data_IF_372734973492
#
_entry.id   IF_372734973492
#
_cell.length_a   1.000
_cell.length_b   1.000
_cell.length_c   1.000
_cell.angle_alpha   90.00
_cell.angle_beta   90.00
_cell.angle_gamma   90.00
#
_symmetry.space_group_name_H-M   'P 1'
#
loop_
_entity.id
_entity.type
_entity.pdbx_description
1 polymer ?
#
# COMPACT_ATOMS: atom_id res chain seq x y z
N UNK A 1 141.14 25.47 42.78
CA UNK A 1 140.37 24.08 42.16
C UNK A 1 139.52 24.20 40.91
N UNK A 2 140.12 23.68 39.85
CA UNK A 2 140.05 24.13 38.34
C UNK A 2 139.30 22.76 38.06
N UNK A 3 137.60 23.17 38.17
CA UNK A 3 136.70 22.30 37.33
C UNK A 3 136.53 22.00 36.09
N UNK A 4 137.46 20.77 36.00
CA UNK A 4 137.57 20.53 34.26
C UNK A 4 135.98 20.57 33.53
N UNK A 5 135.91 20.94 32.19
CA UNK A 5 134.83 20.55 31.58
C UNK A 5 134.96 19.35 30.81
N UNK A 6 133.36 18.91 31.29
CA UNK A 6 133.30 17.70 30.74
C UNK A 6 133.71 17.05 29.10
N UNK A 7 134.37 15.98 28.73
CA UNK A 7 134.51 15.83 27.29
C UNK A 7 132.67 16.08 26.74
N UNK A 8 132.73 16.08 25.57
CA UNK A 8 131.77 15.91 24.51
C UNK A 8 131.05 14.51 25.12
N UNK A 9 131.82 13.63 25.36
CA UNK A 9 131.86 12.17 25.36
C UNK A 9 131.20 11.78 26.58
N UNK A 10 131.56 12.37 27.75
CA UNK A 10 131.42 12.43 29.35
C UNK A 10 129.73 13.02 29.51
N UNK A 11 129.11 14.22 28.39
CA UNK A 11 128.15 14.77 28.65
C UNK A 11 127.12 13.53 27.67
N UNK A 12 127.33 12.67 26.25
CA UNK A 12 126.77 12.37 25.60
C UNK A 12 126.18 10.85 27.06
N UNK A 13 127.80 10.34 27.46
CA UNK A 13 127.37 9.27 28.56
C UNK A 13 126.33 9.76 29.78
N UNK A 14 126.18 11.04 30.31
CA UNK A 14 125.15 11.51 31.19
C UNK A 14 124.19 11.43 30.95
N UNK A 15 123.19 11.94 29.41
CA UNK A 15 122.41 12.31 28.82
C UNK A 15 121.71 10.51 28.86
N UNK A 16 122.74 9.61 28.29
CA UNK A 16 121.95 7.99 27.97
C UNK A 16 121.90 7.54 29.53
N UNK A 17 122.53 8.12 30.50
CA UNK A 17 122.71 7.29 31.89
C UNK A 17 121.16 7.99 32.19
N UNK A 18 120.69 9.30 32.14
CA UNK A 18 119.38 9.77 32.24
C UNK A 18 118.42 9.36 31.79
N UNK A 19 118.11 9.19 30.49
CA UNK A 19 117.70 8.07 29.82
C UNK A 19 117.40 6.26 30.08
N UNK A 20 118.07 6.08 30.54
CA UNK A 20 118.15 4.64 31.21
C UNK A 20 117.41 4.36 32.82
N UNK A 21 118.08 5.92 33.60
CA UNK A 21 117.05 6.09 34.63
C UNK A 21 115.51 6.21 34.59
N UNK A 22 115.45 6.98 33.13
CA UNK A 22 113.84 7.51 33.29
C UNK A 22 113.40 6.41 32.19
N UNK A 23 113.48 5.23 31.55
CA UNK A 23 113.28 4.08 31.15
C UNK A 23 113.12 3.05 32.15
N UNK A 24 114.08 2.86 33.36
CA UNK A 24 113.82 1.92 34.04
C UNK A 24 112.36 2.46 35.47
N UNK A 25 112.29 3.68 35.53
CA UNK A 25 111.21 4.37 36.32
C UNK A 25 109.93 4.07 35.55
N UNK A 26 109.93 4.25 33.80
CA UNK A 26 109.01 3.64 33.24
C UNK A 26 108.43 2.48 33.44
N UNK A 27 109.46 1.65 33.01
CA UNK A 27 109.33 0.07 33.28
C UNK A 27 108.77 -0.52 34.68
N UNK A 28 109.34 0.24 35.39
CA UNK A 28 108.95 -0.14 37.40
C UNK A 28 106.91 0.25 37.85
N UNK A 29 107.22 1.42 36.65
CA UNK A 29 105.43 1.70 36.85
C UNK A 29 104.41 1.09 36.20
N UNK A 30 105.09 0.78 34.58
CA UNK A 30 103.79 -0.01 34.17
C UNK A 30 103.28 -1.36 35.00
N UNK A 31 103.75 -2.22 35.65
CA UNK A 31 103.16 -3.06 35.94
C UNK A 31 101.93 -3.04 37.42
N UNK A 32 102.67 -1.80 38.13
CA UNK A 32 101.22 -1.26 39.34
C UNK A 32 99.98 -0.69 38.46
N UNK A 33 100.64 0.37 37.46
CA UNK A 33 99.26 0.65 36.56
C UNK A 33 98.51 -0.41 35.65
N UNK A 34 99.15 -1.69 35.04
CA UNK A 34 98.69 -2.56 34.56
C UNK A 34 97.80 -3.20 35.72
N UNK A 35 98.03 -3.45 37.46
CA UNK A 35 97.77 -4.01 38.31
C UNK A 35 96.00 -3.24 38.95
N UNK A 36 96.77 -1.75 38.80
CA UNK A 36 95.21 -1.07 39.31
C UNK A 36 94.28 -1.28 37.96
N UNK A 37 94.78 -1.15 36.64
CA UNK A 37 93.64 -1.37 35.37
C UNK A 37 92.80 -2.61 35.54
N UNK A 38 93.44 -4.05 35.24
CA UNK A 38 93.15 -5.07 35.72
C UNK A 38 92.13 -5.35 37.49
N UNK A 39 92.25 -4.66 38.57
CA UNK A 39 91.43 -4.49 39.67
C UNK A 39 90.05 -3.93 38.92
N UNK A 40 90.57 -3.05 38.18
CA UNK A 40 88.98 -1.97 37.72
C UNK A 40 88.35 -2.23 36.59
N UNK A 41 89.08 -3.19 35.99
CA UNK A 41 88.36 -4.03 35.10
C UNK A 41 87.22 -5.36 35.52
N UNK A 42 87.85 -6.11 36.59
CA UNK A 42 87.33 -7.02 37.58
C UNK A 42 86.11 -6.58 38.62
N UNK A 43 86.34 -5.53 38.85
CA UNK A 43 85.64 -4.97 39.53
C UNK A 43 84.27 -4.40 38.82
N UNK A 44 84.30 -3.96 37.47
CA UNK A 44 83.22 -3.44 36.94
C UNK A 44 82.57 -4.55 35.81
N UNK A 45 83.82 -5.30 36.08
CA UNK A 45 82.90 -7.09 35.53
C UNK A 45 81.98 -7.38 36.64
N UNK A 46 82.10 -7.44 37.69
CA UNK A 46 81.47 -7.91 38.99
C UNK A 46 80.29 -7.01 39.09
N UNK A 47 80.63 -5.71 38.77
CA UNK A 47 79.40 -4.82 38.80
C UNK A 47 78.41 -4.76 38.16
N UNK A 48 78.52 -5.15 37.17
CA UNK A 48 78.20 -5.52 35.46
C UNK A 48 77.43 -7.06 35.64
N UNK A 49 77.98 -7.70 36.13
CA UNK A 49 77.18 -9.35 36.50
C UNK A 49 75.96 -9.29 37.85
N UNK A 50 76.17 -8.13 38.68
CA UNK A 50 75.62 -7.84 39.37
C UNK A 50 74.06 -7.16 39.06
N UNK A 51 73.85 -5.70 37.99
CA UNK A 51 73.32 -5.13 37.43
C UNK A 51 72.66 -6.19 36.65
N UNK A 52 72.91 -6.66 35.91
CA UNK A 52 72.45 -8.00 35.14
C UNK A 52 71.34 -8.58 35.76
N UNK A 53 72.11 -9.45 36.72
CA UNK A 53 71.30 -10.75 37.41
C UNK A 53 70.01 -9.87 37.98
N UNK A 54 70.28 -8.21 39.08
CA UNK A 54 69.04 -7.74 39.36
C UNK A 54 68.09 -7.17 37.90
N UNK A 55 68.63 -7.43 36.91
CA UNK A 55 67.48 -7.00 35.85
C UNK A 55 66.92 -8.08 35.29
N UNK A 56 67.58 -9.45 35.78
CA UNK A 56 67.13 -10.29 35.19
C UNK A 56 66.13 -10.76 36.43
N UNK A 57 66.30 -10.55 37.48
CA UNK A 57 65.24 -11.00 38.17
C UNK A 57 63.78 -10.15 38.31
N UNK A 58 64.06 -8.83 38.03
CA UNK A 58 63.11 -7.81 37.98
C UNK A 58 62.22 -8.17 36.73
N UNK A 59 62.64 -8.47 35.95
CA UNK A 59 61.97 -8.94 34.39
C UNK A 59 61.30 -10.75 35.03
N UNK A 60 62.16 -11.29 35.17
CA UNK A 60 61.10 -12.72 35.81
C UNK A 60 60.11 -12.51 36.77
N UNK A 61 59.98 -11.38 37.96
CA UNK A 61 58.97 -10.85 38.53
C UNK A 61 57.98 -9.64 38.38
N UNK A 62 58.26 -9.52 36.66
CA UNK A 62 56.74 -8.79 35.95
C UNK A 62 56.27 -9.65 35.39
N UNK A 63 57.18 -10.51 34.39
CA UNK A 63 56.52 -12.08 33.57
C UNK A 63 55.99 -12.84 34.24
N UNK A 64 55.78 -13.27 35.93
CA UNK A 64 55.10 -14.28 36.31
C UNK A 64 54.25 -13.00 37.15
N UNK A 65 53.76 -11.55 37.20
CA UNK A 65 53.02 -11.05 37.47
C UNK A 65 51.84 -11.13 36.46
N UNK A 66 52.77 -10.85 35.32
CA UNK A 66 51.45 -10.52 33.73
C UNK A 66 50.95 -12.11 33.29
N UNK A 67 51.75 -13.32 33.59
CA UNK A 67 51.58 -14.73 33.91
C UNK A 67 49.80 -14.79 35.00
N UNK A 68 50.05 -14.10 35.58
CA UNK A 68 48.97 -14.30 36.98
C UNK A 68 47.87 -13.31 36.35
N UNK A 69 47.98 -11.96 35.66
CA UNK A 69 46.85 -11.74 35.81
C UNK A 69 46.49 -11.75 33.95
N UNK A 70 46.99 -12.16 33.46
CA UNK A 70 46.53 -13.14 32.38
C UNK A 70 45.53 -14.20 32.72
N UNK A 71 46.06 -15.00 33.25
CA UNK A 71 45.45 -15.94 33.98
C UNK A 71 44.31 -16.48 34.98
N UNK A 72 44.19 -15.10 35.54
CA UNK A 72 42.74 -14.54 36.13
C UNK A 72 42.06 -13.71 34.76
N UNK A 73 42.12 -12.97 34.06
CA UNK A 73 41.39 -12.50 32.75
C UNK A 73 40.56 -13.61 32.18
N UNK A 74 41.40 -15.17 32.00
CA UNK A 74 41.43 -15.82 31.04
C UNK A 74 40.32 -16.80 31.87
N UNK A 75 40.13 -16.71 33.32
CA UNK A 75 39.46 -17.50 34.03
C UNK A 75 37.65 -16.51 33.94
N UNK A 76 37.93 -14.79 33.66
CA UNK A 76 37.11 -14.37 34.09
C UNK A 76 35.94 -14.29 32.73
N UNK A 77 36.87 -14.55 31.46
CA UNK A 77 36.33 -14.81 30.04
C UNK A 77 35.44 -16.38 29.94
N UNK A 78 36.65 -17.28 30.84
CA UNK A 78 35.93 -18.30 30.71
C UNK A 78 34.07 -18.38 31.52
N UNK A 79 34.20 -17.58 32.17
CA UNK A 79 32.84 -17.68 33.62
C UNK A 79 31.55 -17.05 32.31
N UNK A 80 32.34 -15.50 31.83
CA UNK A 80 31.37 -15.40 30.66
C UNK A 80 31.15 -16.16 29.66
N UNK A 81 31.70 -16.99 28.82
CA UNK A 81 31.08 -17.74 27.89
C UNK A 81 30.50 -18.94 28.02
N UNK A 82 30.98 -19.73 29.71
CA UNK A 82 29.86 -20.57 30.51
C UNK A 82 28.43 -19.82 30.33
N UNK A 83 28.18 -19.26 30.74
CA UNK A 83 26.82 -17.83 31.25
C UNK A 83 26.43 -18.09 29.65
N UNK A 84 26.90 -17.56 28.72
CA UNK A 84 26.65 -16.74 27.41
C UNK A 84 26.22 -18.51 27.00
N UNK A 85 26.43 -19.40 26.90
CA UNK A 85 26.05 -20.88 26.46
C UNK A 85 25.29 -21.17 27.34
N UNK A 86 24.82 -20.87 28.45
CA UNK A 86 23.21 -21.02 29.33
C UNK A 86 22.18 -20.42 28.57
N UNK A 87 22.62 -19.15 28.28
CA UNK A 87 21.61 -18.26 27.82
C UNK A 87 21.06 -19.16 26.70
N UNK A 88 22.06 -19.18 25.87
CA UNK A 88 21.95 -19.89 24.26
C UNK A 88 20.84 -20.60 24.31
N UNK A 89 21.07 -21.78 25.40
CA UNK A 89 20.17 -23.08 25.27
C UNK A 89 19.36 -23.02 25.77
N UNK A 90 18.91 -21.55 26.65
CA UNK A 90 17.58 -21.25 26.99
C UNK A 90 17.02 -20.87 25.96
N UNK A 91 17.22 -19.70 25.28
CA UNK A 91 16.55 -19.09 23.79
C UNK A 91 16.63 -20.26 23.03
N UNK A 92 17.62 -21.14 22.90
CA UNK A 92 17.02 -22.55 22.20
C UNK A 92 15.87 -22.91 22.06
N UNK A 93 15.60 -23.25 23.41
CA UNK A 93 14.79 -24.09 24.40
C UNK A 93 13.17 -22.85 23.84
N UNK A 94 13.32 -21.64 23.85
CA UNK A 94 11.83 -21.06 23.81
C UNK A 94 11.74 -21.08 22.45
N UNK A 95 12.62 -21.22 21.05
CA UNK A 95 12.56 -21.26 20.08
C UNK A 95 11.75 -22.45 19.81
N UNK A 96 12.23 -23.55 20.36
CA UNK A 96 11.64 -24.92 20.04
C UNK A 96 9.99 -24.99 20.71
N UNK A 97 9.62 -24.47 21.64
CA UNK A 97 8.34 -24.00 21.91
C UNK A 97 7.71 -22.80 21.12
N UNK A 98 8.05 -21.71 20.30
CA UNK A 98 7.38 -21.31 19.54
C UNK A 98 7.05 -21.57 18.56
N UNK A 99 8.11 -22.95 17.69
CA UNK A 99 7.80 -23.86 16.49
C UNK A 99 6.65 -24.86 16.58
N UNK A 100 6.66 -25.24 17.98
CA UNK A 100 5.79 -26.40 18.45
C UNK A 100 4.17 -25.05 18.07
N UNK A 101 4.08 -24.04 19.00
CA UNK A 101 2.96 -23.41 18.53
C UNK A 101 2.68 -23.18 17.30
N UNK A 102 3.81 -22.27 16.70
CA UNK A 102 3.37 -22.04 15.53
C UNK A 102 2.96 -23.43 14.41
N UNK A 103 3.34 -24.68 14.73
CA UNK A 103 3.03 -25.79 13.99
C UNK A 103 1.39 -26.18 14.17
N UNK A 104 1.31 -26.05 15.73
CA UNK A 104 -0.23 -25.99 16.17
C UNK A 104 -1.57 -25.42 15.48
N UNK A 105 -0.85 -24.12 15.39
CA UNK A 105 -1.81 -22.91 14.61
C UNK A 105 -1.98 -23.19 13.35
N UNK A 106 -1.14 -23.93 12.28
CA UNK A 106 -0.79 -24.18 10.86
C UNK A 106 -2.10 -25.28 10.76
N UNK A 107 -2.09 -26.30 11.81
CA UNK A 107 -2.99 -26.73 11.48
C UNK A 107 -4.71 -26.78 11.98
N UNK A 108 -4.53 -25.53 12.75
CA UNK A 108 -5.99 -25.64 12.88
C UNK A 108 -6.81 -24.58 11.97
N UNK A 109 -5.40 -23.47 11.33
CA UNK A 109 -5.71 -22.72 10.04
C UNK A 109 -6.50 -23.98 8.86
N UNK A 110 -5.34 -24.88 8.50
CA UNK A 110 -5.55 -26.11 7.73
C UNK A 110 -7.48 -26.22 7.78
N UNK A 111 -7.64 -26.51 8.62
CA UNK A 111 -9.03 -27.01 9.69
C UNK A 111 -10.06 -26.05 9.10
N UNK A 112 -9.92 -24.58 9.77
CA UNK A 112 -10.59 -23.89 9.15
C UNK A 112 -10.65 -23.42 7.71
N UNK A 113 -9.99 -23.63 7.18
CA UNK A 113 -10.11 -23.06 5.61
C UNK A 113 -10.70 -24.94 4.88
N UNK A 114 -10.42 -25.89 5.39
CA UNK A 114 -11.45 -27.00 5.16
C UNK A 114 -12.95 -26.86 5.14
N UNK A 115 -13.16 -26.32 6.33
CA UNK A 115 -14.47 -26.12 6.97
C UNK A 115 -15.60 -24.69 5.96
N UNK A 116 -14.52 -23.66 5.65
CA UNK A 116 -15.11 -22.95 4.82
C UNK A 116 -15.35 -23.16 3.99
N UNK A 117 -14.25 -23.99 3.04
CA UNK A 117 -14.53 -24.54 1.99
C UNK A 117 -15.66 -25.56 1.55
N UNK A 118 -16.19 -25.98 2.40
CA UNK A 118 -17.69 -26.76 2.94
C UNK A 118 -18.96 -25.47 2.87
N UNK A 119 -18.44 -24.82 3.77
CA UNK A 119 -19.73 -24.30 3.93
C UNK A 119 -20.06 -23.01 2.50
N UNK A 120 -18.72 -22.89 1.99
CA UNK A 120 -18.81 -22.19 0.49
C UNK A 120 -19.38 -23.23 -0.93
N UNK A 121 -19.41 -23.99 -0.36
CA UNK A 121 -19.98 -25.25 -1.49
C UNK A 121 -21.27 -25.33 -0.93
N UNK A 122 -22.08 -25.66 0.04
CA UNK A 122 -23.11 -25.64 1.08
C UNK A 122 -23.97 -24.48 0.51
N UNK A 123 -23.30 -23.29 0.43
CA UNK A 123 -24.12 -22.34 0.01
C UNK A 123 -24.30 -21.96 -1.75
N UNK A 124 -23.44 -22.51 -2.46
CA UNK A 124 -23.59 -22.19 -3.62
C UNK A 124 -24.83 -23.37 -4.20
N UNK A 125 -24.97 -25.08 -3.47
CA UNK A 125 -25.91 -25.57 -3.59
C UNK A 125 -27.50 -24.56 -3.25
N UNK A 126 -27.22 -24.06 -2.30
CA UNK A 126 -28.98 -23.77 -1.53
C UNK A 126 -28.92 -22.19 -2.80
N UNK A 127 -28.14 -21.93 -3.28
CA UNK A 127 -28.18 -21.02 -4.07
C UNK A 127 -28.92 -21.42 -5.46
N UNK A 128 -28.40 -22.22 -6.12
CA UNK A 128 -28.65 -23.09 -7.11
C UNK A 128 -30.62 -23.61 -7.07
N UNK A 129 -30.84 -24.14 -5.61
CA UNK A 129 -32.09 -24.72 -5.42
C UNK A 129 -32.80 -22.86 -4.98
N UNK A 130 -32.45 -22.13 -4.71
CA UNK A 130 -33.31 -20.71 -5.33
C UNK A 130 -33.65 -20.18 -6.31
N UNK A 131 -32.81 -20.51 -7.20
CA UNK A 131 -32.79 -20.02 -8.19
C UNK A 131 -33.94 -20.56 -9.45
N UNK A 132 -33.91 -22.31 -8.75
CA UNK A 132 -34.87 -22.96 -9.76
C UNK A 132 -36.04 -22.81 -9.11
N UNK A 133 -36.28 -22.92 -8.02
CA UNK A 133 -37.63 -22.32 -7.04
C UNK A 133 -38.31 -20.97 -7.97
N UNK A 134 -37.20 -19.85 -8.19
CA UNK A 134 -37.57 -18.47 -8.74
C UNK A 134 -38.13 -18.85 -10.14
N UNK A 135 -37.44 -19.36 -10.68
CA UNK A 135 -37.33 -19.54 -12.37
C UNK A 135 -39.12 -20.58 -12.29
N UNK A 136 -39.36 -21.41 -11.65
CA UNK A 136 -40.75 -22.47 -11.39
C UNK A 136 -41.64 -21.28 -10.92
N UNK A 137 -41.65 -20.34 -10.36
CA UNK A 137 -42.27 -19.27 -10.64
C UNK A 137 -42.99 -18.21 -11.18
N UNK A 138 -42.11 -17.72 -11.93
CA UNK A 138 -42.03 -16.72 -13.10
C UNK A 138 -42.97 -17.71 -14.10
N UNK A 139 -42.33 -19.10 -14.23
CA UNK A 139 -43.19 -20.10 -15.47
C UNK A 139 -44.39 -19.95 -14.95
N UNK A 140 -44.99 -19.99 -13.89
CA UNK A 140 -46.46 -20.64 -12.86
C UNK A 140 -47.40 -19.08 -13.43
N UNK A 141 -46.39 -18.19 -13.45
CA UNK A 141 -47.18 -16.43 -13.76
C UNK A 141 -47.52 -16.08 -14.74
N UNK A 142 -46.07 -16.75 -15.75
CA UNK A 142 -46.76 -16.71 -16.95
C UNK A 142 -47.41 -17.43 -17.75
N UNK A 143 -47.76 -18.42 -17.27
CA UNK A 143 -48.76 -19.33 -17.99
C UNK A 143 -50.64 -18.67 -17.75
N UNK A 144 -50.26 -18.42 -16.37
CA UNK A 144 -51.39 -17.51 -16.03
C UNK A 144 -51.75 -16.23 -16.70
N UNK A 145 -50.81 -15.27 -17.26
CA UNK A 145 -51.09 -13.79 -18.28
C UNK A 145 -51.18 -14.49 -19.44
N UNK A 146 -50.90 -15.85 -20.14
CA UNK A 146 -51.07 -15.94 -21.33
C UNK A 146 -52.54 -16.43 -21.55
N UNK A 147 -53.21 -17.16 -20.28
CA UNK A 147 -54.38 -17.60 -20.51
C UNK A 147 -55.35 -15.90 -20.21
N UNK A 148 -54.96 -14.67 -19.49
CA UNK A 148 -55.74 -13.68 -19.31
C UNK A 148 -55.77 -13.03 -21.07
N UNK A 149 -54.79 -13.14 -21.78
CA UNK A 149 -54.44 -12.76 -23.06
C UNK A 149 -55.44 -13.47 -24.17
N UNK A 150 -55.77 -14.92 -24.21
CA UNK A 150 -56.91 -14.98 -25.10
C UNK A 150 -58.86 -14.23 -24.56
N UNK A 151 -58.52 -13.66 -23.40
CA UNK A 151 -59.83 -12.59 -23.15
C UNK A 151 -59.71 -11.11 -23.91
N UNK A 152 -58.73 -10.78 -24.60
CA UNK A 152 -58.01 -9.72 -24.91
C UNK A 152 -59.05 -8.91 -26.08
N UNK A 153 -59.61 -9.71 -26.62
CA UNK A 153 -60.24 -9.01 -27.64
C UNK A 153 -61.27 -8.15 -27.26
N UNK A 154 -62.16 -8.48 -26.12
CA UNK A 154 -63.46 -7.86 -25.77
C UNK A 154 -62.54 -6.44 -24.99
N UNK A 155 -61.76 -6.91 -24.27
CA UNK A 155 -60.58 -5.63 -23.59
C UNK A 155 -60.25 -4.35 -24.73
N UNK A 156 -59.98 -5.05 -26.13
CA UNK A 156 -59.06 -4.16 -26.86
C UNK A 156 -60.38 -2.94 -27.30
N UNK A 157 -61.50 -4.22 -27.62
CA UNK A 157 -62.87 -3.21 -28.12
C UNK A 157 -63.61 -2.37 -27.25
N UNK A 158 -63.13 -2.23 -25.95
CA UNK A 158 -63.43 -1.27 -24.86
C UNK A 158 -62.69 -0.16 -24.77
N UNK A 159 -61.35 -0.66 -25.13
CA UNK A 159 -60.31 0.14 -25.11
C UNK A 159 -60.00 1.34 -26.23
N UNK A 160 -60.69 1.09 -27.20
CA UNK A 160 -60.96 1.78 -28.56
C UNK A 160 -61.78 2.59 -28.50
N UNK A 161 -62.89 2.28 -27.11
CA UNK A 161 -63.80 3.82 -26.69
C UNK A 161 -63.17 4.54 -26.29
N UNK A 162 -62.32 4.31 -25.16
CA UNK A 162 -61.83 5.16 -24.57
C UNK A 162 -61.45 6.25 -24.82
N UNK A 163 -61.12 7.36 -24.37
CA UNK A 163 -60.12 8.72 -24.75
C UNK A 163 -58.72 8.31 -23.74
N UNK A 164 -58.07 9.11 -25.07
CA UNK A 164 -56.38 8.78 -25.09
C UNK A 164 -55.99 8.97 -23.14
N UNK A 165 -56.45 9.73 -22.59
CA UNK A 165 -56.26 10.46 -21.35
C UNK A 165 -56.52 9.00 -20.17
N UNK A 166 -57.91 8.39 -20.42
CA UNK A 166 -58.26 7.17 -19.66
C UNK A 166 -57.78 5.89 -20.26
N UNK A 167 -56.93 6.01 -21.70
CA UNK A 167 -56.07 4.99 -21.59
C UNK A 167 -54.58 5.20 -21.10
N UNK A 168 -54.35 6.82 -21.03
CA UNK A 168 -52.83 6.67 -19.93
C UNK A 168 -53.53 6.38 -18.76
N UNK A 169 -54.45 6.66 -17.85
CA UNK A 169 -54.69 6.71 -16.98
C UNK A 169 -54.78 5.35 -16.39
N UNK A 170 -55.87 4.20 -17.35
CA UNK A 170 -55.75 3.03 -17.65
C UNK A 170 -54.51 1.90 -17.62
N UNK A 171 -53.70 2.46 -18.10
CA UNK A 171 -52.52 2.01 -18.14
C UNK A 171 -51.79 2.08 -17.02
N UNK A 172 -51.92 2.50 -16.04
CA UNK A 172 -51.44 2.86 -14.36
C UNK A 172 -52.08 1.74 -13.44
N UNK A 173 -53.20 1.49 -13.85
CA UNK A 173 -54.04 0.87 -12.85
C UNK A 173 -53.33 -0.39 -12.31
N UNK A 174 -52.85 -1.22 -13.69
CA UNK A 174 -51.97 -2.73 -12.69
C UNK A 174 -51.02 -2.46 -13.92
N UNK A 175 -50.11 -3.39 -13.96
CA UNK A 175 -48.73 -3.90 -14.65
C UNK A 175 -49.13 -4.32 -16.10
N UNK A 176 -50.15 -5.05 -15.92
CA UNK A 176 -50.95 -5.80 -17.13
C UNK A 176 -51.45 -5.11 -18.42
N UNK A 177 -52.24 -4.20 -17.88
CA UNK A 177 -52.62 -3.03 -18.26
C UNK A 177 -51.47 -2.61 -19.11
N UNK A 178 -50.14 -1.52 -18.33
CA UNK A 178 -49.37 -1.45 -19.07
C UNK A 178 -48.83 -1.92 -19.75
N UNK A 179 -48.37 -3.19 -19.91
CA UNK A 179 -47.75 -4.51 -20.77
C UNK A 179 -48.60 -4.27 -21.70
N UNK A 180 -50.10 -4.51 -21.53
CA UNK A 180 -50.94 -4.53 -23.10
C UNK A 180 -50.65 -3.26 -23.63
N UNK A 181 -51.26 -2.26 -23.16
CA UNK A 181 -51.03 -0.93 -24.06
C UNK A 181 -50.52 -0.36 -24.35
N UNK A 182 -49.26 0.13 -23.42
CA UNK A 182 -47.98 0.25 -24.15
C UNK A 182 -46.98 -0.34 -24.38
N UNK A 183 -46.42 -1.36 -23.84
CA UNK A 183 -45.31 -2.01 -24.88
C UNK A 183 -46.04 -3.10 -25.68
N UNK A 184 -46.95 -3.42 -25.94
CA UNK A 184 -47.37 -4.28 -27.23
C UNK A 184 -47.23 -3.06 -28.22
N UNK A 185 -46.43 -3.61 -29.29
CA UNK A 185 -46.60 -2.60 -31.15
C UNK A 185 -47.93 -2.72 -31.75
N UNK A 186 -48.37 -4.00 -31.53
CA UNK A 186 -49.54 -4.42 -31.99
C UNK A 186 -51.16 -3.27 -31.89
N UNK A 187 -50.99 -2.99 -30.32
CA UNK A 187 -51.87 -2.14 -29.85
C UNK A 187 -51.94 -0.69 -29.56
N UNK A 188 -50.89 -0.55 -30.79
CA UNK A 188 -50.65 1.46 -31.03
C UNK A 188 -52.14 1.91 -32.14
N UNK A 189 -52.89 0.67 -32.92
CA UNK A 189 -54.11 1.11 -33.17
C UNK A 189 -55.03 1.50 -32.41
N UNK A 190 -55.25 1.10 -31.35
CA UNK A 190 -56.22 1.72 -30.00
C UNK A 190 -55.90 3.09 -29.93
N UNK A 191 -54.09 3.64 -29.74
CA UNK A 191 -53.91 4.92 -29.54
C UNK A 191 -54.48 5.80 -30.55
N UNK A 192 -54.20 5.23 -32.05
CA UNK A 192 -54.99 6.20 -33.26
C UNK A 192 -55.74 6.34 -33.23
N UNK A 193 -56.82 5.02 -33.05
CA UNK A 193 -58.52 5.60 -33.05
C UNK A 193 -58.83 6.33 -31.81
N UNK A 194 -58.09 6.02 -30.94
CA UNK A 194 -58.82 7.29 -29.84
C UNK A 194 -58.44 8.28 -29.59
N UNK A 195 -56.92 8.93 -30.46
CA UNK A 195 -56.46 10.19 -31.02
C UNK A 195 -57.59 10.82 -31.67
N UNK A 196 -57.94 10.06 -32.91
CA UNK A 196 -58.73 10.64 -34.25
C UNK A 196 -59.95 10.74 -33.70
N UNK A 197 -60.37 10.44 -32.66
CA UNK A 197 -61.77 10.89 -31.79
C UNK A 197 -62.21 12.26 -31.43
N UNK A 198 -60.73 12.65 -31.00
CA UNK A 198 -60.89 14.11 -30.40
C UNK A 198 -60.58 15.20 -31.67
N UNK A 199 -60.84 16.38 -31.91
CA UNK A 199 -61.15 17.38 -33.11
C UNK A 199 -59.50 17.92 -32.47
N UNK A 200 -58.86 18.49 -33.61
CA UNK A 200 -58.05 19.27 -32.98
C UNK A 200 -56.51 18.96 -32.55
N UNK A 201 -56.66 17.34 -32.49
CA UNK A 201 -54.89 16.44 -31.78
C UNK A 201 -54.66 16.11 -33.17
N UNK A 202 -53.27 16.60 -33.76
CA UNK A 202 -52.51 16.00 -34.95
C UNK A 202 -51.38 15.44 -33.79
N UNK A 203 -50.70 13.87 -34.06
CA UNK A 203 -49.45 13.62 -33.34
C UNK A 203 -48.36 14.46 -34.13
N UNK A 204 -47.46 15.10 -33.47
CA UNK A 204 -46.18 15.64 -34.79
C UNK A 204 -45.52 14.35 -35.38
N UNK A 205 -44.94 14.71 -36.39
CA UNK A 205 -44.42 13.67 -37.32
C UNK A 205 -43.47 12.79 -36.86
N UNK A 206 -42.57 13.50 -35.49
CA UNK A 206 -41.30 13.00 -35.16
C UNK A 206 -41.77 12.18 -33.88
N UNK A 207 -42.66 12.11 -33.29
CA UNK A 207 -43.06 11.10 -32.15
C UNK A 207 -44.03 9.80 -32.52
N UNK A 208 -44.61 8.79 -31.69
CA UNK A 208 -45.19 7.76 -32.18
C UNK A 208 -46.77 8.37 -31.36
N UNK A 209 -47.94 8.40 -31.51
CA UNK A 209 -49.34 8.66 -31.30
C UNK A 209 -48.87 8.25 -29.45
N UNK A 210 -48.68 6.65 -29.35
CA UNK A 210 -48.31 6.64 -27.60
C UNK A 210 -47.74 7.99 -26.98
N UNK A 211 -46.27 7.98 -27.67
CA UNK A 211 -45.72 8.96 -27.04
C UNK A 211 -46.03 9.87 -26.60
N UNK A 212 -46.65 10.88 -27.63
CA UNK A 212 -47.97 12.10 -28.16
C UNK A 212 -48.78 12.04 -26.69
N UNK A 213 -49.41 10.76 -26.66
CA UNK A 213 -50.41 10.76 -25.37
C UNK A 213 -50.03 10.75 -24.15
N UNK A 214 -49.15 10.10 -23.95
CA UNK A 214 -47.96 10.37 -22.87
C UNK A 214 -47.87 11.46 -22.49
N UNK A 215 -47.25 12.20 -23.69
CA UNK A 215 -46.73 13.52 -22.80
C UNK A 215 -47.78 14.76 -22.65
N UNK A 216 -49.00 14.44 -23.62
CA UNK A 216 -50.00 15.41 -23.82
C UNK A 216 -50.93 14.85 -22.49
N UNK A 217 -51.13 13.73 -21.48
CA UNK A 217 -52.41 13.60 -21.06
C UNK A 217 -52.05 13.05 -19.88
N UNK A 218 -50.66 12.89 -19.49
CA UNK A 218 -50.17 12.24 -18.32
C UNK A 218 -49.68 13.42 -17.69
N UNK A 219 -49.93 13.76 -16.36
CA UNK A 219 -49.65 15.34 -16.13
C UNK A 219 -48.77 14.77 -14.96
N UNK A 220 -48.19 13.87 -15.30
CA UNK A 220 -47.22 13.39 -13.95
C UNK A 220 -45.45 13.37 -14.35
N UNK A 221 -44.52 13.67 -13.74
CA UNK A 221 -43.28 13.88 -13.97
C UNK A 221 -42.97 12.25 -14.01
N UNK A 222 -42.00 11.94 -15.41
CA UNK A 222 -41.82 10.96 -15.90
C UNK A 222 -40.18 10.05 -14.96
N UNK A 223 -39.75 10.60 -13.67
CA UNK A 223 -39.00 10.43 -13.27
C UNK A 223 -39.49 10.38 -11.80
N UNK A 224 -39.79 10.53 -11.36
CA UNK A 224 -40.37 10.76 -9.70
C UNK A 224 -41.73 10.52 -9.65
N UNK A 225 -42.63 10.10 -10.92
CA UNK A 225 -43.99 9.71 -10.98
C UNK A 225 -44.86 11.37 -10.02
N UNK A 226 -44.37 12.35 -9.73
CA UNK A 226 -45.01 12.89 -9.24
C UNK A 226 -45.62 14.14 -10.21
N UNK A 227 -47.40 14.62 -9.69
CA UNK A 227 -48.15 15.52 -10.48
C UNK A 227 -47.35 16.96 -10.54
N UNK A 228 -46.52 17.46 -9.63
CA UNK A 228 -46.01 19.19 -9.39
C UNK A 228 -45.46 19.40 -10.63
N UNK A 229 -46.14 20.69 -11.14
CA UNK A 229 -45.56 21.67 -11.89
C UNK A 229 -44.43 21.29 -13.22
N UNK A 230 -44.95 20.00 -13.81
CA UNK A 230 -44.30 19.79 -15.14
C UNK A 230 -44.15 20.07 -16.05
N UNK A 231 -42.69 20.42 -16.64
CA UNK A 231 -42.54 20.95 -17.82
C UNK A 231 -42.94 20.17 -19.01
N UNK A 232 -43.28 20.49 -19.74
CA UNK A 232 -43.33 18.89 -20.91
C UNK A 232 -42.59 19.67 -22.28
N UNK A 233 -41.22 19.04 -22.44
CA UNK A 233 -40.57 19.17 -23.39
C UNK A 233 -40.67 18.55 -24.54
N UNK A 234 -41.31 18.68 -25.99
CA UNK A 234 -41.59 17.91 -26.95
C UNK A 234 -40.80 17.22 -27.80
N UNK A 235 -39.74 18.12 -28.05
CA UNK A 235 -38.02 17.60 -28.25
C UNK A 235 -37.25 16.90 -28.12
N UNK A 236 -37.33 16.45 -26.49
CA UNK A 236 -36.99 15.38 -25.79
C UNK A 236 -37.98 14.41 -25.52
N UNK A 237 -39.00 14.46 -25.94
CA UNK A 237 -40.75 13.64 -25.81
C UNK A 237 -40.55 13.24 -23.84
N UNK A 238 -40.08 14.96 -23.38
CA UNK A 238 -40.05 14.33 -22.21
C UNK A 238 -41.05 15.01 -21.06
N UNK A 239 -41.69 14.61 -20.42
CA UNK A 239 -42.35 15.28 -18.85
C UNK A 239 -41.52 15.55 -17.22
N UNK A 240 -40.99 16.82 -17.24
CA UNK A 240 -40.03 16.47 -16.01
C UNK A 240 -40.60 17.50 -14.89
N UNK A 241 -40.62 17.15 -13.60
CA UNK A 241 -40.60 18.27 -12.87
C UNK A 241 -39.61 19.60 -12.47
N UNK A 242 -40.01 20.50 -11.97
CA UNK A 242 -38.98 21.27 -11.75
C UNK A 242 -37.25 20.70 -10.92
N UNK A 243 -37.93 20.05 -9.83
CA UNK A 243 -37.06 19.17 -9.14
C UNK A 243 -35.59 18.15 -10.02
N UNK A 244 -36.40 17.29 -10.53
CA UNK A 244 -36.27 16.22 -11.44
C UNK A 244 -35.52 16.57 -12.77
N UNK A 245 -36.01 17.53 -13.02
CA UNK A 245 -34.72 18.73 -14.12
C UNK A 245 -33.80 19.24 -13.17
N UNK A 246 -33.67 19.96 -12.16
CA UNK A 246 -32.19 20.46 -11.89
C UNK A 246 -31.40 19.19 -11.01
N UNK A 247 -31.95 18.31 -10.84
CA UNK A 247 -31.31 16.97 -10.58
C UNK A 247 -30.96 16.09 -12.04
N UNK A 248 -31.59 15.53 -12.80
CA UNK A 248 -31.38 14.85 -14.05
C UNK A 248 -30.31 15.55 -14.92
N UNK A 249 -30.65 17.19 -15.32
CA UNK A 249 -30.38 17.59 -16.25
C UNK A 249 -28.45 18.42 -16.17
N UNK A 250 -28.33 18.40 -14.40
CA UNK A 250 -27.15 18.95 -14.06
C UNK A 250 -26.62 17.84 -13.58
N UNK A 251 -26.84 16.65 -13.56
CA UNK A 251 -26.11 15.28 -13.47
C UNK A 251 -25.43 14.85 -14.67
N UNK A 252 -25.97 14.90 -16.08
CA UNK A 252 -26.04 14.64 -17.47
C UNK A 252 -24.67 15.66 -18.08
N UNK A 253 -24.98 16.68 -17.48
CA UNK A 253 -24.53 17.91 -18.03
C UNK A 253 -22.81 17.95 -17.81
N UNK A 254 -22.83 17.12 -16.57
CA UNK A 254 -21.47 16.79 -15.88
C UNK A 254 -20.28 15.85 -16.44
N UNK A 255 -21.27 15.01 -17.79
CA UNK A 255 -20.64 14.40 -18.86
C UNK A 255 -19.78 15.30 -19.61
N UNK A 256 -18.39 14.94 -19.78
CA UNK A 256 -17.39 15.91 -20.32
C UNK A 256 -18.33 16.37 -22.02
N UNK A 257 -17.73 17.59 -22.56
CA UNK A 257 -18.63 18.13 -23.48
C UNK A 257 -18.27 17.45 -25.04
N UNK A 258 -17.80 15.98 -25.26
CA UNK A 258 -17.65 15.07 -25.80
C UNK A 258 -17.89 14.11 -26.40
N UNK A 259 -19.49 14.08 -26.14
CA UNK A 259 -20.49 12.88 -25.82
C UNK A 259 -21.97 13.12 -26.15
N UNK A 260 -21.46 14.73 -26.59
CA UNK A 260 -23.00 14.88 -26.89
C UNK A 260 -23.64 14.01 -28.48
N UNK A 261 -24.85 13.73 -28.92
CA UNK A 261 -24.62 13.72 -30.26
C UNK A 261 -25.20 15.16 -30.77
N UNK A 262 -24.55 15.87 -31.67
CA UNK A 262 -24.37 17.03 -32.41
C UNK A 262 -26.21 17.60 -32.22
N UNK A 263 -26.86 16.38 -32.54
CA UNK A 263 -28.47 17.03 -32.98
C UNK A 263 -29.15 17.24 -31.60
N UNK A 264 -28.76 17.45 -30.69
CA UNK A 264 -29.49 17.29 -29.38
C UNK A 264 -28.97 18.77 -28.22
N UNK A 265 -27.63 19.16 -28.93
CA UNK A 265 -27.13 20.70 -28.63
C UNK A 265 -27.99 22.14 -29.25
N UNK A 266 -28.76 21.59 -30.17
CA UNK A 266 -30.03 22.80 -30.72
C UNK A 266 -30.88 22.66 -29.90
N UNK A 267 -31.77 21.28 -29.73
CA UNK A 267 -32.71 21.36 -29.13
C UNK A 267 -32.76 21.92 -27.25
N UNK A 268 -31.02 21.33 -26.86
CA UNK A 268 -31.32 21.99 -25.91
C UNK A 268 -30.69 23.76 -25.50
N UNK A 269 -30.42 24.29 -26.34
CA UNK A 269 -30.09 25.61 -27.20
C UNK A 269 -31.23 26.19 -27.64
N UNK A 270 -32.36 25.62 -28.63
CA UNK A 270 -33.48 26.37 -28.88
C UNK A 270 -34.62 25.87 -28.09
N UNK A 271 -34.35 25.66 -26.50
CA UNK A 271 -35.60 25.91 -25.47
C UNK A 271 -35.34 26.81 -24.91
N UNK A 272 -35.88 28.46 -25.38
CA UNK A 272 -35.42 29.61 -24.85
C UNK A 272 -35.21 29.35 -23.20
N UNK A 273 -34.01 29.82 -22.81
CA UNK A 273 -33.88 30.04 -21.72
C UNK A 273 -34.84 30.46 -20.80
N UNK A 274 -35.58 31.22 -21.28
CA UNK A 274 -37.12 31.74 -20.66
C UNK A 274 -38.31 30.73 -20.31
N UNK A 275 -38.50 29.72 -21.29
CA UNK A 275 -39.20 28.70 -21.06
C UNK A 275 -38.64 27.65 -19.85
N UNK A 276 -36.93 27.74 -19.89
CA UNK A 276 -36.54 26.93 -18.37
C UNK A 276 -36.20 27.66 -17.23
N UNK A 277 -36.97 28.99 -17.12
CA UNK A 277 -37.11 29.67 -15.78
C UNK A 277 -38.51 29.62 -15.40
N UNK A 278 -39.25 28.99 -16.47
CA UNK A 278 -41.15 29.28 -15.90
C UNK A 278 -41.28 30.37 -16.37
N UNK A 279 -41.55 30.95 -17.07
CA UNK A 279 -41.42 32.19 -17.32
C UNK A 279 -43.24 31.56 -18.40
N UNK A 280 -44.27 31.29 -18.20
CA UNK A 280 -45.35 31.32 -18.88
C UNK A 280 -46.04 32.15 -19.75
N UNK A 281 -45.46 32.12 -20.97
CA UNK A 281 -46.39 32.80 -22.06
C UNK A 281 -47.47 32.18 -21.97
N UNK A 282 -48.65 32.96 -20.89
CA UNK A 282 -50.20 32.73 -21.22
C UNK A 282 -50.85 33.74 -22.30
N UNK A 283 -49.97 32.54 -23.48
CA UNK A 283 -51.14 33.15 -24.40
C UNK A 283 -52.75 31.82 -24.49
N UNK A 284 -53.34 32.86 -23.49
CA UNK A 284 -55.00 32.63 -23.86
C UNK A 284 -55.03 33.55 -24.56
N UNK A 285 -55.25 33.18 -26.41
CA UNK A 285 -56.17 33.74 -27.09
C UNK A 285 -56.43 32.32 -27.97
#
# INVERSE_FOLDING_TARGET
>A
MTRKNPTPKQFLQKIILEHLKYLKRIKAKIPQQNKQCHKLIEAHEKATKKYQAKAIEINEKAIDNLKNEFEEQKKKFEKIIKNLERENRKLKYEIRKKDEQIQELEVQMEGLKFENSNLANQLEEEREKNKFIKENKIFKLVQLTTQIFYNNLLFFRICSYLSPEDLVSLSKVNRSFYLILWLEKENESIWKYSLQQMPDQICPIQMTVKQYCRLRFDKTCQFCSQPNNNCTILELKIRICRQCRELELTSRLNLEESSYPSELIPALHSVDYEQLNGNYLDNSV
#
